data_IF_003991530369
#
_entry.id   IF_003991530369
#
_cell.length_a   1.000
_cell.length_b   1.000
_cell.length_c   1.000
_cell.angle_alpha   90.00
_cell.angle_beta   90.00
_cell.angle_gamma   90.00
#
_symmetry.space_group_name_H-M   'P 1'
#
loop_
_entity.id
_entity.type
_entity.pdbx_description
1 polymer ?
#
# COMPACT_ATOMS: atom_id res chain seq x y z
N UNK A 1 13.12 -0.36 0.22
CA UNK A 1 13.36 -0.09 1.57
C UNK A 1 12.26 -0.84 2.02
N UNK A 2 12.45 -1.55 2.84
CA UNK A 2 11.45 -2.31 4.05
C UNK A 2 11.58 -1.94 5.30
N UNK A 3 10.53 -1.67 6.12
CA UNK A 3 10.68 -0.33 7.26
C UNK A 3 10.22 -1.14 8.11
N UNK A 4 10.69 -1.84 9.23
CA UNK A 4 10.12 -3.29 10.28
C UNK A 4 9.18 -1.89 11.23
N UNK A 5 9.04 -0.73 10.93
CA UNK A 5 8.91 0.31 11.71
C UNK A 5 6.80 0.09 11.61
N UNK A 6 6.45 -0.42 10.14
CA UNK A 6 4.97 -0.43 9.86
C UNK A 6 4.38 -1.56 9.83
N UNK A 7 4.97 -2.52 10.08
CA UNK A 7 4.56 -4.01 10.50
C UNK A 7 3.83 -4.46 11.83
N UNK A 8 3.53 -3.68 12.65
CA UNK A 8 2.37 -3.64 14.01
C UNK A 8 1.79 -2.91 13.83
N UNK A 9 0.22 -3.12 13.50
CA UNK A 9 -0.97 -2.97 13.59
C UNK A 9 -1.54 -2.93 14.79
N UNK A 10 -1.12 -4.39 15.67
CA UNK A 10 -1.95 -4.37 17.59
C UNK A 10 -0.51 -5.22 17.80
N UNK A 11 -0.93 -4.79 19.35
CA UNK A 11 0.49 -4.54 19.90
C UNK A 11 -0.19 -5.16 21.43
N UNK A 12 -0.07 -6.33 21.73
CA UNK A 12 -0.30 -6.92 23.34
C UNK A 12 0.88 -7.16 24.42
N UNK A 13 0.32 -6.48 24.89
CA UNK A 13 2.01 -6.08 26.15
C UNK A 13 1.48 -6.55 27.46
N UNK A 14 2.24 -8.10 27.70
CA UNK A 14 1.84 -8.73 28.69
C UNK A 14 2.74 -8.21 29.79
N UNK A 15 2.26 -8.17 31.07
CA UNK A 15 2.63 -7.62 32.25
C UNK A 15 2.73 -8.15 33.61
N UNK A 16 3.71 -9.00 33.98
CA UNK A 16 3.79 -10.15 35.01
C UNK A 16 3.54 -9.28 36.56
N UNK A 17 2.48 -10.08 37.11
CA UNK A 17 2.70 -9.73 38.85
C UNK A 17 3.71 -9.69 39.54
N UNK A 18 4.35 -8.43 40.24
CA UNK A 18 5.68 -8.33 41.44
C UNK A 18 6.72 -7.30 40.53
N UNK A 19 7.60 -7.16 41.06
CA UNK A 19 8.23 -5.94 40.69
C UNK A 19 9.63 -6.65 39.00
N UNK A 20 9.23 -5.60 38.24
CA UNK A 20 10.29 -6.09 37.16
C UNK A 20 11.35 -5.25 36.56
N UNK A 21 12.29 -5.76 36.64
CA UNK A 21 14.04 -4.88 36.09
C UNK A 21 13.47 -4.44 34.55
N UNK A 22 12.79 -3.82 34.22
CA UNK A 22 12.57 -3.98 32.70
C UNK A 22 12.37 -2.43 31.92
N UNK A 23 13.64 -1.91 32.29
CA UNK A 23 14.24 -0.84 31.26
C UNK A 23 14.31 -0.80 30.13
N UNK A 24 14.72 -2.00 29.33
CA UNK A 24 14.69 -2.14 27.92
C UNK A 24 13.14 -2.12 27.76
N UNK A 25 12.21 -2.91 28.30
CA UNK A 25 10.84 -2.47 27.96
C UNK A 25 10.02 -1.66 28.17
N UNK A 26 10.27 -0.73 28.87
CA UNK A 26 10.12 0.37 29.13
C UNK A 26 10.58 1.79 27.80
N UNK A 27 11.74 1.66 27.36
CA UNK A 27 11.94 2.72 26.52
C UNK A 27 11.38 1.58 25.30
N UNK A 28 11.05 0.65 25.01
CA UNK A 28 10.34 0.04 24.05
C UNK A 28 9.01 0.60 23.52
N UNK A 29 8.23 0.50 24.91
CA UNK A 29 7.17 0.49 24.93
C UNK A 29 6.78 1.96 24.95
N UNK A 30 7.72 2.83 25.41
CA UNK A 30 7.46 4.45 25.62
C UNK A 30 7.93 4.75 23.75
N UNK A 31 8.36 4.54 23.35
CA UNK A 31 9.14 4.63 22.06
C UNK A 31 8.17 4.03 20.90
N UNK A 32 7.01 3.15 21.51
CA UNK A 32 6.14 2.62 20.25
C UNK A 32 4.74 3.34 20.83
N UNK A 33 4.95 3.74 21.79
CA UNK A 33 3.52 4.94 22.00
C UNK A 33 3.93 6.34 21.41
N UNK A 34 4.73 6.75 21.96
CA UNK A 34 5.43 8.01 20.84
C UNK A 34 5.40 8.16 19.88
N UNK A 35 5.57 7.21 19.22
CA UNK A 35 5.51 6.82 17.44
C UNK A 35 4.21 6.35 17.16
N UNK A 36 3.26 5.86 17.70
CA UNK A 36 1.95 5.57 17.44
C UNK A 36 0.59 6.27 18.11
N UNK A 37 1.31 6.60 19.15
CA UNK A 37 -0.10 7.51 19.98
C UNK A 37 0.54 9.24 20.08
N UNK A 38 0.28 9.94 19.16
CA UNK A 38 0.63 11.42 19.36
C UNK A 38 -0.08 11.65 20.71
N UNK A 39 1.24 11.98 22.07
CA UNK A 39 1.28 12.71 23.21
C UNK A 39 0.83 14.10 22.97
N UNK A 40 -0.39 14.98 22.95
CA UNK A 40 -0.08 16.33 22.58
C UNK A 40 0.20 17.16 21.46
N UNK A 41 0.23 16.95 19.86
CA UNK A 41 0.69 18.13 19.02
C UNK A 41 0.32 18.16 18.21
N UNK A 42 -0.51 19.09 18.09
CA UNK A 42 -1.39 19.65 16.65
C UNK A 42 -2.77 18.63 15.55
N UNK A 43 -3.63 19.44 15.98
CA UNK A 43 -4.49 19.59 14.74
C UNK A 43 -5.33 17.54 14.78
N UNK A 44 -5.83 17.44 15.59
CA UNK A 44 -7.49 17.04 15.46
C UNK A 44 -7.52 15.62 14.74
N UNK A 45 -7.12 14.41 15.31
CA UNK A 45 -6.85 13.38 15.42
C UNK A 45 -6.77 12.63 16.53
N UNK A 46 -7.98 11.89 16.86
CA UNK A 46 -8.10 10.81 18.36
C UNK A 46 -7.04 10.36 18.37
N UNK A 47 -6.57 10.18 19.29
CA UNK A 47 -5.07 9.20 18.97
C UNK A 47 -5.37 7.70 18.35
N UNK A 48 -4.40 7.50 17.47
CA UNK A 48 -4.70 7.15 16.02
C UNK A 48 -4.90 5.30 16.48
N UNK A 49 -6.05 4.78 16.03
CA UNK A 49 -6.07 3.55 15.46
C UNK A 49 -4.92 2.43 15.87
N UNK A 50 -4.11 2.37 16.43
CA UNK A 50 -3.47 1.04 17.26
C UNK A 50 -3.79 0.54 18.28
N UNK A 51 -3.99 -0.32 18.58
CA UNK A 51 -4.59 -0.82 19.95
C UNK A 51 -3.96 -1.61 20.31
N UNK A 52 -3.17 -0.48 21.59
CA UNK A 52 -2.16 -1.33 22.53
C UNK A 52 -3.22 -2.08 23.46
N UNK A 53 -2.70 -3.14 23.80
CA UNK A 53 -3.77 -4.26 24.93
C UNK A 53 -2.61 -4.21 25.87
N UNK A 54 -2.98 -3.94 27.33
CA UNK A 54 -2.12 -4.80 28.12
C UNK A 54 -3.05 -5.64 28.63
N UNK A 55 -2.12 -7.33 29.06
CA UNK A 55 -2.31 -8.03 29.69
C UNK A 55 -1.63 -7.99 31.32
N UNK A 56 -2.31 -7.99 32.07
CA UNK A 56 -1.73 -8.42 33.56
C UNK A 56 -1.72 -9.82 33.56
N UNK A 57 -0.71 -10.52 33.87
CA UNK A 57 -0.95 -11.99 33.56
C UNK A 57 -0.50 -11.95 34.89
N UNK A 58 -0.86 -14.00 35.58
CA UNK A 58 -0.59 -14.19 37.17
C UNK A 58 -1.92 -13.30 37.75
N UNK A 59 -3.20 -12.96 36.91
CA UNK A 59 -3.79 -12.52 38.10
C UNK A 59 -4.43 -13.03 38.95
N UNK A 60 -4.54 -14.53 39.00
CA UNK A 60 -5.02 -15.42 40.74
C UNK A 60 -3.50 -15.23 41.60
N UNK A 61 -2.73 -14.42 41.52
CA UNK A 61 -2.06 -14.51 42.55
C UNK A 61 -2.21 -12.86 43.43
N UNK A 62 -3.28 -12.55 42.70
CA UNK A 62 -3.96 -11.27 43.60
C UNK A 62 -4.72 -11.64 44.68
N UNK A 63 -5.18 -12.79 44.40
CA UNK A 63 -6.14 -13.09 45.64
C UNK A 63 -5.73 -14.26 46.87
N UNK A 64 -5.28 -13.97 47.66
CA UNK A 64 -5.05 -14.42 48.84
C UNK A 64 -5.52 -15.40 49.35
N UNK A 65 -5.17 -16.91 50.37
CA UNK A 65 -6.47 -17.17 51.49
C UNK A 65 -6.18 -16.71 52.32
N UNK A 66 -7.30 -16.19 53.39
CA UNK A 66 -7.59 -15.65 54.51
C UNK A 66 -7.20 -14.16 54.47
N UNK A 67 -7.77 -13.80 52.92
CA UNK A 67 -7.98 -12.45 52.84
C UNK A 67 -8.29 -11.02 53.55
N UNK A 68 -7.56 -9.88 53.88
CA UNK A 68 -8.67 -9.14 54.26
C UNK A 68 -8.64 -8.02 53.21
N UNK A 69 -9.79 -7.11 53.45
CA UNK A 69 -10.13 -6.01 52.47
C UNK A 69 -8.80 -4.99 52.09
N UNK A 70 -8.11 -4.69 53.32
CA UNK A 70 -7.35 -3.44 53.45
C UNK A 70 -5.98 -4.08 52.55
N UNK A 71 -5.65 -5.28 52.44
CA UNK A 71 -4.79 -6.30 52.45
C UNK A 71 -4.78 -6.29 50.67
N UNK A 72 -6.18 -6.27 50.22
CA UNK A 72 -6.48 -6.63 49.03
C UNK A 72 -6.68 -5.26 48.09
N UNK A 73 -6.41 -4.21 48.73
CA UNK A 73 -6.90 -3.37 48.23
C UNK A 73 -5.76 -2.70 47.72
N UNK A 74 -4.70 -2.42 48.93
CA UNK A 74 -3.08 -1.90 48.65
C UNK A 74 -2.15 -3.00 47.35
N UNK A 75 -2.96 -4.08 47.43
CA UNK A 75 -2.24 -5.16 46.14
C UNK A 75 -3.13 -5.01 44.93
N UNK A 76 -4.38 -4.57 44.69
CA UNK A 76 -4.92 -3.86 43.64
C UNK A 76 -4.38 -2.45 43.27
N UNK A 77 -4.24 -1.26 43.97
CA UNK A 77 -3.30 -0.34 43.89
C UNK A 77 -1.61 -0.35 43.55
N UNK A 78 -1.15 -1.30 44.18
CA UNK A 78 0.19 -1.68 43.43
C UNK A 78 0.15 -2.65 42.57
N UNK A 79 -0.99 -3.14 41.71
CA UNK A 79 -1.24 -4.18 40.64
C UNK A 79 -1.20 -2.85 39.65
N UNK A 80 -1.70 -1.63 40.01
CA UNK A 80 -1.46 -0.54 38.77
C UNK A 80 -0.23 0.46 38.74
N UNK A 81 -0.42 1.07 39.95
CA UNK A 81 0.73 1.62 40.32
C UNK A 81 2.29 0.92 40.16
N UNK A 82 2.15 0.45 41.11
CA UNK A 82 3.66 0.18 41.60
C UNK A 82 4.63 -0.96 40.35
N UNK A 83 3.57 -1.86 39.77
CA UNK A 83 3.25 -2.78 38.81
C UNK A 83 3.89 -2.63 37.50
N UNK A 84 3.06 -1.14 36.99
CA UNK A 84 3.09 -0.38 35.80
C UNK A 84 3.05 0.64 35.52
N UNK A 85 2.18 1.35 36.26
CA UNK A 85 1.98 3.30 35.47
C UNK A 85 3.41 3.36 35.91
N UNK A 86 3.93 3.77 37.16
CA UNK A 86 5.57 3.87 37.80
C UNK A 86 6.37 3.44 37.39
N UNK A 87 6.41 2.54 36.07
CA UNK A 87 7.45 2.02 35.50
C UNK A 87 7.38 2.55 33.62
N UNK A 88 5.95 2.45 33.35
CA UNK A 88 6.21 2.54 31.88
C UNK A 88 5.94 4.06 31.15
N UNK A 89 5.61 4.81 32.33
CA UNK A 89 5.90 6.81 31.96
C UNK A 89 4.34 7.04 31.85
N UNK A 90 4.44 8.42 31.88
CA UNK A 90 3.51 9.40 32.16
C UNK A 90 2.25 9.20 31.15
N UNK A 91 2.30 8.70 29.96
CA UNK A 91 1.24 8.35 28.69
C UNK A 91 0.31 7.19 29.60
N UNK A 92 0.67 6.83 30.95
CA UNK A 92 -0.66 5.57 31.75
C UNK A 92 -1.67 6.06 31.84
N UNK A 93 -1.07 7.59 32.57
CA UNK A 93 -1.98 8.77 32.72
C UNK A 93 -2.71 9.43 31.98
N UNK A 94 -2.30 9.70 30.80
CA UNK A 94 -2.27 10.50 29.59
C UNK A 94 -1.90 9.83 28.32
N UNK A 95 -2.99 8.84 27.88
CA UNK A 95 -2.69 8.33 26.87
C UNK A 95 -2.89 9.04 25.75
N UNK A 96 -4.37 9.68 25.63
CA UNK A 96 -5.09 10.29 24.76
C UNK A 96 -5.02 11.71 24.88
N UNK A 97 -6.17 12.51 25.94
CA UNK A 97 -5.85 13.64 26.20
C UNK A 97 -4.60 13.79 27.66
N UNK A 98 -4.39 15.29 27.99
CA UNK A 98 -4.14 15.69 29.15
C UNK A 98 -5.20 14.88 30.68
N UNK A 99 -4.90 14.05 31.37
CA UNK A 99 -5.78 13.55 32.19
C UNK A 99 -6.26 12.41 31.75
N UNK A 100 -6.52 11.98 30.92
CA UNK A 100 -7.27 10.56 30.36
C UNK A 100 -6.56 9.69 30.38
N UNK A 101 -6.52 8.50 31.55
CA UNK A 101 -5.52 7.59 31.53
C UNK A 101 -6.16 6.33 30.70
N UNK A 102 -4.79 5.24 30.36
CA UNK A 102 -5.29 4.59 29.53
C UNK A 102 -6.18 3.37 30.18
N UNK A 103 -7.28 2.90 29.10
CA UNK A 103 -8.18 2.08 29.78
C UNK A 103 -8.22 0.71 29.05
N UNK A 104 -7.48 0.27 28.55
CA UNK A 104 -7.47 -1.21 27.44
C UNK A 104 -6.33 -2.16 28.07
N UNK A 105 -6.72 -2.31 29.56
CA UNK A 105 -6.23 -3.63 29.85
C UNK A 105 -7.35 -4.82 30.33
N UNK A 106 -6.59 -5.75 30.67
CA UNK A 106 -7.13 -6.82 30.80
C UNK A 106 -6.23 -7.83 32.05
N UNK A 107 -6.93 -8.60 32.65
CA UNK A 107 -6.23 -9.42 33.47
C UNK A 107 -6.28 -10.99 32.86
N UNK A 108 -5.20 -11.50 32.93
CA UNK A 108 -5.32 -12.94 32.26
C UNK A 108 -5.03 -14.21 33.80
N UNK A 109 -4.79 -15.71 32.94
CA UNK A 109 -3.99 -16.71 34.13
C UNK A 109 -3.90 -17.63 33.27
N UNK A 110 -2.63 -18.23 33.31
CA UNK A 110 -2.31 -19.66 32.93
C UNK A 110 -3.43 -20.69 33.06
N UNK A 111 -3.95 -21.36 32.73
CA UNK A 111 -5.00 -22.46 33.19
C UNK A 111 -4.01 -23.59 32.85
N UNK A 112 -2.47 -23.66 32.23
CA UNK A 112 -1.78 -24.44 32.44
C UNK A 112 -0.85 -24.90 33.76
N UNK A 113 -0.92 -23.41 33.90
CA UNK A 113 0.01 -23.57 35.29
C UNK A 113 -0.53 -23.92 36.90
N UNK A 114 0.07 -24.31 37.48
CA UNK A 114 -0.72 -23.97 39.01
C UNK A 114 -0.70 -23.03 39.62
N UNK A 115 -2.04 -23.23 39.60
CA UNK A 115 -2.89 -21.77 39.90
C UNK A 115 -3.21 -21.84 41.36
N UNK A 116 -2.76 -20.24 41.93
CA UNK A 116 -3.20 -19.97 43.33
C UNK A 116 -4.11 -20.41 43.88
N UNK A 117 -5.75 -19.66 43.39
CA UNK A 117 -6.96 -19.97 44.23
C UNK A 117 -8.06 -20.75 43.36
N UNK A 118 -7.41 -21.91 42.50
CA UNK A 118 -8.01 -22.77 41.88
C UNK A 118 -7.60 -24.57 41.48
N UNK A 119 -8.20 -25.07 41.92
CA UNK A 119 -7.58 -26.58 41.62
C UNK A 119 -8.93 -27.47 40.72
N UNK A 120 -8.51 -28.27 40.27
CA UNK A 120 -9.06 -29.32 39.23
C UNK A 120 -9.88 -30.22 40.09
N UNK A 121 -11.28 -30.08 40.21
CA UNK A 121 -11.97 -31.49 40.70
C UNK A 121 -11.47 -32.50 39.70
N UNK A 122 -11.51 -33.08 40.33
CA UNK A 122 -10.87 -34.84 40.02
C UNK A 122 -11.55 -35.65 39.43
N UNK A 123 -12.95 -35.29 39.37
CA UNK A 123 -13.68 -36.25 38.96
C UNK A 123 -14.41 -35.70 37.15
N UNK A 124 -14.40 -34.65 37.22
CA UNK A 124 -14.88 -33.43 36.15
C UNK A 124 -13.68 -32.82 35.22
N UNK A 125 -12.55 -32.97 36.06
CA UNK A 125 -11.31 -32.29 35.21
C UNK A 125 -11.96 -30.61 35.16
N UNK A 126 -12.75 -30.73 35.55
CA UNK A 126 -13.48 -28.61 35.65
C UNK A 126 -12.62 -27.88 36.86
N UNK A 127 -12.10 -26.45 36.93
CA UNK A 127 -11.70 -25.75 37.76
C UNK A 127 -12.28 -25.36 38.14
N UNK A 128 -12.44 -25.92 40.48
CA UNK A 128 -12.86 -25.28 41.49
C UNK A 128 -12.14 -24.56 42.18
N UNK A 129 -12.77 -23.94 43.43
CA UNK A 129 -12.17 -22.84 44.40
C UNK A 129 -11.42 -24.12 44.99
N UNK A 130 -10.04 -23.52 45.32
CA UNK A 130 -9.23 -23.96 46.06
C UNK A 130 -10.05 -23.77 48.29
N UNK A 131 -9.87 -24.77 48.85
CA UNK A 131 -10.47 -24.75 50.10
C UNK A 131 -9.67 -23.22 50.68
N UNK A 132 -10.38 -22.44 51.54
CA UNK A 132 -10.10 -21.30 51.73
C UNK A 132 -9.93 -19.96 50.89
N UNK A 133 -10.42 -20.08 50.07
CA UNK A 133 -10.34 -18.99 48.66
C UNK A 133 -11.71 -18.61 48.23
N UNK A 134 -12.74 -19.03 48.65
CA UNK A 134 -14.05 -19.04 48.34
C UNK A 134 -14.37 -17.79 49.03
N UNK A 135 -14.21 -17.28 50.51
CA UNK A 135 -14.66 -15.95 51.10
C UNK A 135 -13.71 -15.17 50.58
N UNK A 136 -12.57 -15.29 50.27
CA UNK A 136 -11.19 -14.18 49.69
C UNK A 136 -12.01 -13.82 48.97
N UNK A 137 -12.55 -14.90 47.57
CA UNK A 137 -13.18 -13.77 46.51
C UNK A 137 -13.81 -13.13 46.63
N UNK A 138 -14.73 -13.30 47.81
CA UNK A 138 -15.63 -11.98 47.77
C UNK A 138 -14.96 -11.01 48.39
N UNK A 139 -14.30 -10.78 49.71
CA UNK A 139 -13.30 -10.21 49.71
C UNK A 139 -12.93 -9.20 48.88
N UNK A 140 -12.34 -10.03 47.75
CA UNK A 140 -11.22 -9.55 46.82
C UNK A 140 -12.14 -8.65 45.90
N UNK A 141 -13.38 -9.48 45.56
CA UNK A 141 -14.41 -8.53 44.83
C UNK A 141 -14.85 -6.92 45.33
N UNK A 142 -14.78 -7.10 46.93
CA UNK A 142 -15.57 -5.89 47.49
C UNK A 142 -14.47 -5.13 47.12
N UNK A 143 -12.85 -5.08 47.49
CA UNK A 143 -11.72 -4.40 47.19
C UNK A 143 -12.27 -3.62 45.87
N UNK A 144 -12.02 -4.70 45.17
CA UNK A 144 -11.86 -4.21 43.58
C UNK A 144 -12.89 -3.43 43.33
N UNK A 145 -14.03 -3.74 43.84
CA UNK A 145 -15.73 -2.82 43.65
C UNK A 145 -15.20 -0.84 43.76
N UNK A 146 -14.47 -1.18 44.70
CA UNK A 146 -14.33 0.27 45.12
C UNK A 146 -12.83 0.86 45.57
N UNK A 147 -12.00 0.37 44.49
CA UNK A 147 -10.52 0.79 44.46
C UNK A 147 -10.22 1.95 43.65
N UNK A 148 -9.62 3.09 43.94
CA UNK A 148 -9.66 4.08 43.14
C UNK A 148 -9.25 3.75 41.99
N UNK A 149 -7.93 2.71 42.22
CA UNK A 149 -7.14 2.63 40.55
C UNK A 149 -7.95 1.49 39.50
N UNK A 150 -8.53 1.07 40.35
CA UNK A 150 -9.72 -0.13 39.68
C UNK A 150 -10.40 0.79 38.48
N UNK A 151 -11.05 2.03 39.52
CA UNK A 151 -12.08 2.92 39.12
C UNK A 151 -11.36 3.85 37.95
N UNK A 152 -9.95 4.74 37.95
CA UNK A 152 -9.87 5.24 37.20
C UNK A 152 -8.96 4.63 36.03
N UNK A 153 -8.21 3.20 35.72
CA UNK A 153 -8.18 2.88 34.72
C UNK A 153 -8.80 1.72 34.30
N UNK A 154 -10.16 1.19 34.79
CA UNK A 154 -11.18 0.20 34.24
C UNK A 154 -12.98 0.79 33.89
N UNK A 155 -12.60 1.69 34.53
CA UNK A 155 -13.89 2.63 34.51
C UNK A 155 -15.39 1.38 34.83
N UNK A 156 -16.35 1.42 33.84
CA UNK A 156 -17.29 0.58 33.60
C UNK A 156 -17.19 -0.83 33.22
N UNK A 157 -15.73 -0.92 32.63
CA UNK A 157 -15.37 -2.67 32.24
C UNK A 157 -14.78 -3.62 33.35
N UNK A 158 -14.61 -2.60 34.78
CA UNK A 158 -14.29 -3.37 36.03
C UNK A 158 -14.91 -4.54 36.56
N UNK A 159 -16.61 -4.75 36.39
CA UNK A 159 -16.83 -5.59 36.53
C UNK A 159 -17.38 -6.63 35.88
N UNK A 160 -17.44 -6.89 34.22
CA UNK A 160 -17.16 -7.49 33.30
C UNK A 160 -15.59 -8.02 33.14
N UNK A 161 -14.33 -7.35 33.62
CA UNK A 161 -13.59 -7.79 33.28
C UNK A 161 -12.76 -8.81 34.51
N UNK A 162 -13.57 -8.41 35.67
CA UNK A 162 -13.32 -9.40 37.22
C UNK A 162 -13.95 -10.82 36.62
N UNK A 163 -15.17 -10.90 35.93
CA UNK A 163 -16.09 -11.63 35.74
C UNK A 163 -15.19 -12.72 34.89
N UNK A 164 -14.70 -12.22 33.86
CA UNK A 164 -13.93 -13.09 32.53
C UNK A 164 -12.70 -14.07 33.24
N UNK A 165 -12.18 -13.50 34.46
CA UNK A 165 -11.05 -14.49 35.11
C UNK A 165 -10.64 -14.73 36.16
N UNK A 166 -11.55 -14.22 37.67
CA UNK A 166 -11.46 -14.51 38.95
C UNK A 166 -12.56 -15.34 39.13
N UNK A 167 -13.24 -16.13 37.31
CA UNK A 167 -14.34 -17.08 37.88
C UNK A 167 -13.45 -18.51 37.37
N UNK A 168 -14.08 -20.02 38.18
CA UNK A 168 -13.40 -20.87 37.97
C UNK A 168 -13.83 -21.19 35.89
N UNK A 169 -13.10 -22.04 35.68
CA UNK A 169 -13.66 -21.75 34.20
C UNK A 169 -12.81 -20.93 33.70
N UNK A 170 -12.97 -19.05 33.62
CA UNK A 170 -12.58 -18.11 33.20
C UNK A 170 -11.22 -17.72 33.34
N UNK A 171 -10.60 -17.64 32.52
CA UNK A 171 -8.94 -17.66 31.99
C UNK A 171 -8.65 -16.32 31.46
N UNK A 172 -9.68 -15.52 31.00
CA UNK A 172 -9.53 -13.90 30.61
C UNK A 172 -8.72 -14.04 29.22
N UNK A 173 -8.32 -15.39 29.03
CA UNK A 173 -7.71 -15.34 27.64
C UNK A 173 -8.66 -15.53 26.68
N UNK A 174 -9.73 -15.94 26.64
CA UNK A 174 -10.60 -15.56 25.55
C UNK A 174 -11.15 -14.57 25.02
N UNK A 175 -11.96 -13.64 26.20
CA UNK A 175 -11.93 -12.53 26.31
C UNK A 175 -11.27 -11.02 25.88
N UNK A 176 -10.03 -11.33 26.26
CA UNK A 176 -8.59 -10.49 25.18
C UNK A 176 -8.72 -10.72 23.44
N UNK A 177 -8.33 -12.34 23.74
CA UNK A 177 -8.32 -12.74 22.20
C UNK A 177 -10.07 -11.98 21.33
N UNK A 178 -11.28 -11.97 21.82
CA UNK A 178 -11.99 -11.40 21.06
C UNK A 178 -12.35 -10.24 20.76
N UNK A 179 -11.51 -8.92 22.18
CA UNK A 179 -11.54 -8.28 22.00
C UNK A 179 -10.35 -7.72 20.79
N UNK A 180 -9.46 -7.94 20.88
CA UNK A 180 -8.49 -8.14 19.99
C UNK A 180 -8.48 -8.45 18.22
N UNK A 181 -9.24 -9.50 18.18
CA UNK A 181 -10.30 -10.04 16.73
C UNK A 181 -11.26 -8.55 16.66
N UNK A 182 -11.80 -8.64 17.43
CA UNK A 182 -12.84 -7.31 17.30
C UNK A 182 -12.38 -6.24 16.86
N UNK A 183 -11.35 -5.74 17.25
CA UNK A 183 -10.90 -4.53 17.07
C UNK A 183 -9.98 -4.63 15.62
N UNK A 184 -9.20 -5.60 15.38
CA UNK A 184 -8.77 -5.64 14.05
C UNK A 184 -9.82 -5.84 12.89
N UNK A 185 -11.22 -6.41 13.06
CA UNK A 185 -12.15 -6.60 12.31
C UNK A 185 -12.90 -4.89 11.80
N UNK A 186 -12.67 -4.18 12.67
CA UNK A 186 -13.37 -3.06 12.58
C UNK A 186 -12.37 -2.13 11.78
N UNK A 187 -11.32 -2.25 11.34
CA UNK A 187 -10.26 -1.86 10.38
C UNK A 187 -9.10 -2.51 10.10
N UNK A 188 -9.77 -3.64 9.40
CA UNK A 188 -8.56 -4.75 8.79
C UNK A 188 -7.83 -3.88 7.73
N UNK A 189 -7.66 -3.01 6.95
CA UNK A 189 -7.19 -2.37 5.97
C UNK A 189 -5.73 -1.25 6.79
N UNK A 190 -6.36 -1.01 8.30
CA UNK A 190 -5.78 0.00 8.96
C UNK A 190 -3.67 0.15 8.46
N UNK A 191 -3.41 -1.02 8.05
CA UNK A 191 -2.31 -0.80 8.11
C UNK A 191 -1.56 0.25 6.30
N UNK A 192 -2.63 -0.68 5.50
CA UNK A 192 -2.39 0.29 4.58
C UNK A 192 -3.04 1.85 4.15
N UNK A 193 -3.70 1.97 4.93
CA UNK A 193 -4.59 3.44 5.42
C UNK A 193 -3.34 3.91 5.65
N UNK A 194 -2.07 3.72 7.17
CA UNK A 194 -1.25 4.26 7.76
C UNK A 194 -0.09 4.22 6.39
N UNK A 195 0.14 3.56 5.90
CA UNK A 195 1.28 3.22 4.45
C UNK A 195 0.96 4.73 3.39
N UNK A 196 -0.32 4.74 3.14
CA UNK A 196 -0.68 5.63 2.10
C UNK A 196 -0.57 7.24 3.05
N UNK A 197 -1.13 7.30 4.52
CA UNK A 197 -1.12 8.48 4.18
C UNK A 197 0.75 8.68 4.58
N UNK A 198 1.56 7.60 5.21
CA UNK A 198 2.84 8.39 5.75
C UNK A 198 3.36 8.70 3.96
N UNK A 199 3.21 7.68 2.93
CA UNK A 199 3.62 8.06 1.67
C UNK A 199 2.81 9.48 1.38
N UNK A 200 2.12 9.67 1.20
CA UNK A 200 1.37 11.38 0.67
C UNK A 200 1.91 12.20 1.55
N UNK A 201 2.15 12.11 2.97
CA UNK A 201 3.24 13.15 3.65
C UNK A 201 4.49 13.40 2.96
N UNK A 202 5.49 12.28 3.08
CA UNK A 202 6.94 12.23 1.99
C UNK A 202 6.82 13.10 0.92
N UNK A 203 5.82 12.63 -0.53
CA UNK A 203 5.72 13.11 -1.60
C UNK A 203 5.12 14.88 -0.94
N UNK A 204 4.01 15.23 -0.14
CA UNK A 204 4.21 16.38 0.21
C UNK A 204 5.30 17.33 0.41
N UNK A 205 6.36 16.95 1.48
CA UNK A 205 7.39 17.30 1.84
C UNK A 205 8.27 17.25 0.52
N UNK A 206 8.08 16.46 -0.19
CA UNK A 206 9.22 15.99 -1.44
C UNK A 206 9.00 17.50 -2.27
N UNK A 207 7.77 17.35 -2.49
CA UNK A 207 6.75 18.25 -3.10
C UNK A 207 7.36 19.88 -2.95
N UNK A 208 7.10 20.33 -1.70
CA UNK A 208 7.33 21.35 -0.63
C UNK A 208 8.61 21.94 -0.76
N UNK A 209 9.78 20.98 -0.88
CA UNK A 209 11.23 20.62 -0.98
C UNK A 209 11.64 21.34 -2.21
N UNK A 210 10.73 20.60 -3.19
CA UNK A 210 11.43 20.91 -4.47
C UNK A 210 10.57 22.44 -4.79
N UNK A 211 9.57 23.18 -4.08
CA UNK A 211 8.86 24.46 -4.41
C UNK A 211 9.80 25.09 -4.10
N UNK A 212 10.25 25.26 -2.71
CA UNK A 212 10.93 25.92 -1.66
C UNK A 212 12.39 26.29 -2.86
N UNK A 213 13.06 25.34 -3.22
CA UNK A 213 14.66 25.37 -3.66
C UNK A 213 14.33 25.31 -5.16
N UNK A 214 13.65 24.89 -5.95
CA UNK A 214 13.60 24.88 -7.32
C UNK A 214 12.55 26.12 -7.28
N UNK A 215 12.72 27.51 -7.48
CA UNK A 215 11.60 28.40 -8.34
C UNK A 215 11.74 28.14 -9.63
N UNK A 216 11.56 26.97 -10.22
CA UNK A 216 11.16 26.50 -11.98
C UNK A 216 9.73 27.39 -12.02
N UNK A 217 10.09 28.05 -13.12
CA UNK A 217 8.82 28.25 -14.05
C UNK A 217 7.38 27.64 -13.26
N UNK A 218 6.05 28.15 -13.47
CA UNK A 218 5.26 27.90 -13.09
C UNK A 218 4.65 26.07 -13.55
N UNK A 219 4.21 25.75 -13.09
CA UNK A 219 3.34 23.84 -13.59
C UNK A 219 2.97 24.67 -14.52
N UNK A 220 2.01 25.38 -15.41
CA UNK A 220 2.08 26.14 -16.72
C UNK A 220 2.77 25.83 -17.51
N UNK A 221 3.66 27.00 -17.09
CA UNK A 221 4.91 27.45 -17.85
C UNK A 221 5.65 26.03 -18.42
N UNK A 222 5.98 25.03 -17.47
CA UNK A 222 6.69 23.93 -17.76
C UNK A 222 6.21 23.10 -18.61
N UNK A 223 4.54 22.62 -18.12
CA UNK A 223 3.94 22.41 -19.54
C UNK A 223 3.41 23.23 -20.75
N UNK A 224 3.59 24.21 -20.89
CA UNK A 224 3.77 25.00 -22.26
C UNK A 224 4.84 24.60 -22.93
N UNK A 225 6.63 24.87 -22.62
CA UNK A 225 7.45 24.43 -22.46
C UNK A 225 8.01 23.29 -23.47
N UNK A 226 6.92 21.85 -22.66
CA UNK A 226 7.30 20.71 -23.02
C UNK A 226 6.35 20.68 -23.92
N UNK A 227 5.30 20.83 -24.73
CA UNK A 227 4.29 21.02 -25.48
C UNK A 227 4.50 21.66 -26.62
N UNK A 228 5.42 23.12 -26.39
CA UNK A 228 6.31 23.52 -27.48
C UNK A 228 7.35 22.62 -28.36
N UNK A 229 8.14 21.65 -26.83
CA UNK A 229 9.49 21.19 -27.70
C UNK A 229 8.79 19.63 -28.59
N UNK A 230 7.50 19.25 -27.82
CA UNK A 230 6.65 18.20 -28.76
C UNK A 230 6.36 18.82 -30.25
N UNK A 231 5.86 20.05 -30.20
CA UNK A 231 5.77 20.79 -31.47
C UNK A 231 7.10 20.87 -32.21
N UNK A 232 7.88 21.47 -31.76
CA UNK A 232 9.01 21.56 -31.98
C UNK A 232 9.45 20.32 -32.84
N UNK A 233 9.62 19.10 -32.43
CA UNK A 233 9.88 17.82 -32.76
C UNK A 233 9.39 17.27 -33.87
N UNK A 234 8.03 17.21 -33.80
CA UNK A 234 7.13 17.14 -34.85
C UNK A 234 7.34 17.89 -35.85
N UNK A 235 7.29 19.20 -36.29
CA UNK A 235 7.73 19.80 -37.14
C UNK A 235 9.35 19.78 -37.83
N UNK A 236 10.12 19.10 -37.24
CA UNK A 236 11.73 19.00 -37.70
C UNK A 236 11.19 17.60 -38.21
N UNK A 237 10.79 16.73 -37.83
CA UNK A 237 9.88 14.98 -38.68
C UNK A 237 8.90 15.56 -39.76
N UNK A 238 8.19 17.02 -39.80
CA UNK A 238 7.50 17.44 -41.28
C UNK A 238 8.46 17.86 -42.23
N UNK A 239 9.68 18.29 -42.09
CA UNK A 239 10.49 18.81 -42.97
C UNK A 239 11.68 17.54 -43.81
N UNK A 240 11.17 16.31 -43.23
CA UNK A 240 11.73 15.04 -43.44
C UNK A 240 10.72 13.91 -43.24
N UNK A 241 9.86 13.68 -44.21
CA UNK A 241 8.78 13.10 -43.72
C UNK A 241 9.78 11.31 -43.96
N UNK A 242 10.48 10.99 -44.51
CA UNK A 242 11.10 9.95 -44.53
C UNK A 242 11.62 10.11 -43.19
N UNK A 243 12.29 10.41 -42.46
CA UNK A 243 12.88 10.12 -40.92
C UNK A 243 11.82 9.85 -40.32
N UNK A 244 10.25 10.09 -40.38
CA UNK A 244 8.58 9.23 -39.42
C UNK A 244 9.32 7.80 -39.81
N UNK A 245 9.20 7.70 -40.90
CA UNK A 245 9.61 5.89 -41.46
C UNK A 245 10.49 5.41 -41.45
N UNK A 246 11.87 5.91 -40.95
CA UNK A 246 13.17 5.62 -40.66
C UNK A 246 12.75 5.38 -38.99
N UNK A 247 12.24 6.37 -38.50
CA UNK A 247 12.44 6.11 -36.63
C UNK A 247 11.19 4.67 -37.05
N UNK A 248 9.90 5.03 -37.02
CA UNK A 248 8.74 3.82 -36.84
C UNK A 248 9.59 2.41 -37.21
N UNK A 249 9.95 1.83 -38.01
CA UNK A 249 11.08 1.26 -38.53
C UNK A 249 12.20 0.70 -37.51
N UNK A 250 12.66 1.54 -37.81
CA UNK A 250 13.77 1.84 -36.73
C UNK A 250 13.35 1.46 -35.31
N UNK A 251 12.39 1.21 -34.47
CA UNK A 251 11.80 0.92 -33.06
C UNK A 251 11.33 -0.32 -33.35
N UNK A 252 10.98 -0.40 -34.32
CA UNK A 252 10.76 -1.95 -34.76
C UNK A 252 11.14 -3.43 -35.40
N UNK A 253 12.63 -2.75 -35.82
CA UNK A 253 13.70 -3.63 -36.08
C UNK A 253 14.62 -3.87 -34.64
N UNK A 254 14.17 -2.78 -33.78
CA UNK A 254 14.85 -2.79 -31.98
C UNK A 254 14.21 -3.86 -31.13
N UNK A 255 12.91 -4.78 -32.19
CA UNK A 255 12.55 -5.45 -30.83
C UNK A 255 12.79 -6.83 -30.31
N UNK A 256 13.20 -6.58 -29.10
CA UNK A 256 13.69 -7.78 -28.38
C UNK A 256 12.92 -9.25 -29.00
N UNK A 257 13.98 -10.47 -29.05
CA UNK A 257 13.75 -11.21 -29.61
C UNK A 257 12.68 -12.08 -28.19
N UNK A 258 11.78 -13.05 -28.83
CA UNK A 258 10.73 -14.19 -28.07
C UNK A 258 11.36 -14.79 -27.29
N UNK A 259 12.44 -14.94 -27.35
CA UNK A 259 13.70 -16.09 -26.10
C UNK A 259 13.93 -14.71 -24.51
N UNK A 260 14.05 -13.38 -25.13
CA UNK A 260 14.12 -12.07 -23.71
C UNK A 260 12.70 -12.58 -23.47
N UNK A 261 11.80 -12.63 -23.72
CA UNK A 261 10.22 -12.31 -23.03
C UNK A 261 10.38 -13.40 -22.18
N UNK A 262 10.49 -14.36 -22.75
CA UNK A 262 10.46 -15.65 -22.19
C UNK A 262 11.27 -15.79 -21.34
N UNK A 263 12.44 -15.58 -20.90
CA UNK A 263 13.39 -15.49 -19.83
C UNK A 263 13.11 -14.68 -18.68
N UNK A 264 12.66 -13.41 -19.18
CA UNK A 264 12.07 -12.36 -18.24
C UNK A 264 10.89 -12.57 -17.44
N UNK A 265 9.74 -13.63 -18.17
CA UNK A 265 8.39 -14.02 -17.82
C UNK A 265 8.65 -15.49 -17.06
N UNK A 266 9.76 -16.13 -17.37
CA UNK A 266 10.28 -17.66 -16.64
C UNK A 266 10.74 -17.15 -15.14
N UNK A 267 11.57 -16.09 -15.19
CA UNK A 267 12.01 -15.71 -13.75
C UNK A 267 11.58 -15.01 -13.39
N UNK A 268 9.77 -14.46 -13.11
CA UNK A 268 8.98 -13.93 -12.43
C UNK A 268 8.12 -15.65 -12.02
N UNK A 269 8.05 -16.43 -12.71
CA UNK A 269 7.47 -17.44 -12.13
C UNK A 269 8.31 -18.27 -11.38
N UNK A 270 9.48 -18.92 -11.89
CA UNK A 270 9.81 -19.59 -11.13
C UNK A 270 11.39 -18.89 -10.45
N UNK A 271 11.35 -18.46 -9.55
CA UNK A 271 12.42 -17.36 -9.27
C UNK A 271 13.74 -18.48 -8.39
N UNK A 272 14.83 -18.20 -8.74
CA UNK A 272 16.14 -19.34 -8.49
C UNK A 272 16.26 -19.18 -7.02
N UNK A 273 15.32 -19.34 -6.11
CA UNK A 273 14.92 -19.35 -4.50
C UNK A 273 14.62 -20.35 -4.10
N UNK A 274 13.74 -21.38 -4.38
CA UNK A 274 13.17 -22.56 -3.93
C UNK A 274 11.80 -21.99 -2.95
N UNK A 275 11.55 -20.98 -3.15
CA UNK A 275 10.75 -20.45 -2.33
C UNK A 275 9.16 -20.51 -3.09
N UNK A 276 7.97 -21.09 -3.02
CA UNK A 276 7.11 -20.95 -3.45
C UNK A 276 6.61 -19.76 -3.29
N UNK A 277 6.36 -18.68 -4.14
CA UNK A 277 5.61 -17.19 -4.45
C UNK A 277 4.44 -17.15 -4.26
N UNK A 278 3.30 -17.13 -3.06
CA UNK A 278 1.97 -16.56 -3.35
C UNK A 278 1.56 -15.95 -4.45
N UNK A 279 0.88 -16.54 -5.52
CA UNK A 279 0.36 -15.72 -6.58
C UNK A 279 -0.02 -14.48 -6.30
N UNK A 280 0.06 -13.00 -5.81
CA UNK A 280 -0.46 -12.07 -5.96
C UNK A 280 0.18 -11.15 -6.97
N UNK A 281 1.29 -11.61 -7.66
CA UNK A 281 1.53 -10.86 -9.06
C UNK A 281 1.26 -10.96 -10.59
N UNK A 282 1.38 -10.24 -10.74
CA UNK A 282 0.68 -10.19 -12.56
C UNK A 282 2.12 -10.17 -13.24
N UNK A 283 2.58 -11.19 -13.45
CA UNK A 283 3.76 -11.44 -13.93
C UNK A 283 3.94 -11.48 -15.32
N UNK A 284 3.04 -11.20 -16.37
CA UNK A 284 3.08 -11.44 -17.57
C UNK A 284 3.00 -9.77 -17.77
N UNK A 285 2.02 -8.85 -16.93
CA UNK A 285 1.97 -6.89 -16.71
C UNK A 285 3.49 -6.58 -16.93
N UNK A 286 3.72 -6.92 -15.40
CA UNK A 286 5.28 -6.80 -15.31
C UNK A 286 6.31 -6.72 -16.37
N UNK A 287 6.17 -8.17 -16.91
CA UNK A 287 6.82 -8.79 -18.09
C UNK A 287 6.97 -7.71 -18.91
N UNK A 288 5.89 -7.72 -19.98
CA UNK A 288 5.53 -7.03 -20.73
C UNK A 288 6.03 -5.51 -20.71
N UNK A 289 6.16 -4.93 -19.51
CA UNK A 289 6.48 -3.07 -19.61
C UNK A 289 8.04 -3.37 -19.40
N UNK A 290 8.48 -4.38 -18.96
CA UNK A 290 10.25 -4.54 -18.90
C UNK A 290 10.68 -4.64 -20.45
N UNK A 291 9.74 -5.26 -21.17
CA UNK A 291 9.98 -5.56 -22.58
C UNK A 291 9.81 -4.55 -23.19
N UNK A 292 9.08 -3.82 -22.78
CA UNK A 292 8.25 -2.21 -23.62
C UNK A 292 9.95 -1.25 -23.02
N UNK A 293 10.24 -1.38 -21.88
CA UNK A 293 11.32 -0.30 -21.43
C UNK A 293 12.60 -0.78 -22.25
N UNK A 294 13.26 -1.88 -22.11
CA UNK A 294 14.22 -2.70 -23.10
C UNK A 294 14.14 -2.19 -24.35
N UNK A 295 13.03 -2.09 -25.01
CA UNK A 295 12.87 -2.00 -26.40
C UNK A 295 13.23 -0.62 -26.61
N UNK A 296 12.41 0.46 -26.01
CA UNK A 296 13.25 1.91 -26.52
C UNK A 296 14.47 2.58 -26.21
N UNK A 297 14.75 1.74 -24.85
CA UNK A 297 16.30 1.86 -24.43
C UNK A 297 17.19 1.63 -25.55
N UNK A 298 16.73 0.57 -26.27
CA UNK A 298 17.30 -0.45 -27.26
C UNK A 298 17.43 0.54 -28.73
N UNK A 299 16.44 0.95 -29.12
CA UNK A 299 16.10 1.77 -29.67
C UNK A 299 16.74 3.21 -29.99
N UNK A 300 16.81 3.47 -28.81
CA UNK A 300 17.11 5.46 -28.55
C UNK A 300 18.80 5.52 -28.37
N UNK A 301 19.55 4.07 -27.77
CA UNK A 301 20.91 4.12 -28.16
C UNK A 301 21.36 3.08 -28.92
N UNK A 302 20.23 3.06 -30.10
CA UNK A 302 21.17 2.92 -31.58
C UNK A 302 21.46 4.05 -32.69
N UNK A 303 23.48 4.26 -32.62
CA UNK A 303 23.80 5.23 -33.53
C UNK A 303 23.28 5.29 -34.88
N UNK A 304 23.18 4.37 -34.85
CA UNK A 304 23.20 4.20 -36.65
C UNK A 304 21.57 4.58 -37.03
N UNK A 305 20.46 4.79 -35.93
CA UNK A 305 19.40 4.72 -36.21
C UNK A 305 19.41 6.36 -36.16
N UNK A 306 19.43 6.76 -34.81
CA UNK A 306 20.05 8.47 -34.53
C UNK A 306 20.95 9.22 -35.51
N UNK A 307 21.82 8.64 -36.58
CA UNK A 307 22.48 8.62 -37.69
C UNK A 307 21.61 9.37 -38.63
N UNK A 308 20.39 8.36 -38.99
CA UNK A 308 19.57 8.43 -40.13
C UNK A 308 18.73 9.54 -40.29
N UNK A 309 18.26 9.53 -38.60
CA UNK A 309 17.02 10.63 -38.25
C UNK A 309 17.34 12.11 -38.83
N UNK A 310 18.49 12.20 -38.51
CA UNK A 310 19.24 13.73 -38.39
C UNK A 310 18.22 15.20 -37.47
N UNK A 311 17.73 13.90 -36.28
CA UNK A 311 17.28 14.93 -35.61
C UNK A 311 18.04 15.75 -34.31
N UNK A 312 17.45 16.43 -33.88
CA UNK A 312 18.81 17.00 -32.80
C UNK A 312 19.07 16.15 -31.81
N UNK A 313 19.86 15.12 -30.87
CA UNK A 313 19.98 14.03 -29.94
C UNK A 313 19.05 14.57 -28.56
N UNK A 314 19.26 15.63 -28.41
CA UNK A 314 18.20 15.98 -27.31
C UNK A 314 16.94 15.78 -27.76
N UNK A 315 16.00 16.17 -28.49
CA UNK A 315 15.01 16.19 -29.17
C UNK A 315 14.50 14.37 -29.16
N UNK A 316 15.27 13.94 -29.63
CA UNK A 316 15.36 12.56 -30.21
C UNK A 316 15.36 11.51 -28.81
N UNK A 317 16.41 11.65 -27.53
CA UNK A 317 16.09 11.85 -25.76
C UNK A 317 14.98 11.72 -25.66
N UNK A 318 14.73 12.76 -25.40
CA UNK A 318 13.28 13.59 -24.89
C UNK A 318 12.25 13.03 -25.84
N UNK A 319 11.69 12.36 -26.45
CA UNK A 319 10.99 11.62 -27.20
C UNK A 319 11.00 9.87 -26.67
N UNK A 320 12.26 9.36 -27.23
CA UNK A 320 11.98 8.65 -26.21
C UNK A 320 11.82 7.87 -25.07
N UNK A 321 12.34 9.04 -23.93
CA UNK A 321 11.95 8.80 -22.32
C UNK A 321 10.13 8.63 -22.48
N UNK A 322 9.87 9.64 -23.11
CA UNK A 322 8.69 10.30 -23.14
C UNK A 322 7.67 8.73 -24.09
N UNK A 323 8.06 8.55 -24.69
CA UNK A 323 7.72 7.19 -24.96
C UNK A 323 7.42 5.81 -24.11
N UNK A 324 8.88 5.82 -23.67
CA UNK A 324 8.87 4.87 -22.65
C UNK A 324 7.84 4.85 -21.52
N UNK A 325 7.90 6.34 -20.89
CA UNK A 325 6.73 6.65 -20.08
C UNK A 325 5.10 6.20 -20.08
N UNK A 326 5.07 6.29 -21.55
CA UNK A 326 3.90 6.04 -22.23
C UNK A 326 3.39 4.92 -21.98
N UNK A 327 3.97 3.95 -22.58
CA UNK A 327 4.26 2.51 -22.90
C UNK A 327 4.51 2.07 -20.99
N UNK A 328 4.66 2.55 -19.99
CA UNK A 328 4.27 2.32 -18.99
C UNK A 328 3.06 2.96 -18.01
N UNK A 329 2.65 3.52 -18.94
CA UNK A 329 1.41 4.79 -18.18
C UNK A 329 0.37 3.65 -17.84
N UNK A 330 -0.74 3.96 -16.48
CA UNK A 330 -2.13 2.83 -16.13
C UNK A 330 -2.78 3.03 -17.37
N UNK A 331 -2.85 4.37 -18.27
CA UNK A 331 -3.88 4.02 -19.14
C UNK A 331 -3.39 2.85 -20.15
N UNK A 332 -2.31 2.43 -20.59
CA UNK A 332 -1.89 1.00 -21.05
C UNK A 332 -2.20 -0.10 -20.29
N UNK A 333 -1.79 -0.04 -18.66
CA UNK A 333 -2.23 -1.04 -18.21
C UNK A 333 -3.48 -1.57 -17.94
N UNK A 334 -4.54 -0.69 -17.75
CA UNK A 334 -5.86 -1.00 -17.95
C UNK A 334 -6.58 -0.79 -19.24
N UNK A 335 -6.51 -0.60 -20.26
CA UNK A 335 -6.76 -0.75 -21.80
C UNK A 335 -6.17 -2.00 -21.96
N UNK A 336 -4.70 -1.94 -22.33
CA UNK A 336 -4.11 -3.37 -23.13
C UNK A 336 -3.42 -4.23 -22.69
N UNK A 337 -3.30 -4.05 -21.49
CA UNK A 337 -2.41 -5.50 -20.30
C UNK A 337 -3.75 -5.77 -18.85
N UNK A 338 -4.78 -5.45 -19.20
CA UNK A 338 -5.52 -5.89 -17.81
C UNK A 338 -6.23 -7.38 -17.68
N UNK A 339 -6.06 -7.97 -18.84
CA UNK A 339 -6.75 -9.40 -19.16
C UNK A 339 -5.29 -10.10 -19.62
N UNK A 340 -4.29 -9.88 -19.39
CA UNK A 340 -3.32 -10.50 -20.00
C UNK A 340 -2.65 -11.62 -19.52
N UNK A 341 -2.51 -11.74 -18.54
CA UNK A 341 -2.47 -13.20 -17.53
C UNK A 341 -3.81 -14.42 -17.97
N UNK A 342 -4.51 -13.64 -18.22
CA UNK A 342 -6.11 -14.94 -18.63
C UNK A 342 -6.12 -15.53 -20.67
N UNK A 343 -5.11 -14.17 -20.66
CA UNK A 343 -5.00 -14.58 -22.37
C UNK A 343 -3.73 -15.72 -23.01
N UNK A 344 -2.55 -15.47 -21.75
CA UNK A 344 -1.26 -16.19 -22.39
C UNK A 344 -0.63 -17.03 -21.14
N UNK A 345 -0.49 -18.40 -21.35
CA UNK A 345 0.60 -18.99 -20.76
C UNK A 345 2.30 -18.71 -20.52
N UNK A 346 3.09 -19.09 -19.42
CA UNK A 346 4.23 -19.12 -20.08
C UNK A 346 4.97 -20.17 -20.64
N UNK A 347 4.46 -20.74 -21.45
CA UNK A 347 4.96 -21.64 -22.26
C UNK A 347 5.57 -20.82 -23.75
N UNK A 348 6.61 -21.61 -24.60
CA UNK A 348 7.52 -20.97 -25.92
C UNK A 348 6.27 -20.49 -26.58
N UNK A 349 5.03 -21.35 -27.22
CA UNK A 349 4.34 -20.76 -27.95
C UNK A 349 3.06 -19.63 -27.81
N UNK A 350 3.13 -19.71 -26.51
CA UNK A 350 2.30 -18.18 -25.93
C UNK A 350 3.57 -17.33 -25.85
N UNK A 351 4.45 -17.38 -25.43
CA UNK A 351 5.38 -15.99 -25.69
C UNK A 351 5.46 -15.41 -26.73
N UNK A 352 5.71 -16.43 -28.16
CA UNK A 352 5.60 -15.87 -29.32
C UNK A 352 4.57 -14.84 -29.86
N UNK A 353 3.06 -15.85 -29.19
CA UNK A 353 1.90 -14.77 -29.15
C UNK A 353 2.02 -13.77 -28.55
N UNK A 354 2.51 -13.65 -27.55
CA UNK A 354 2.31 -12.18 -26.34
C UNK A 354 3.41 -11.23 -27.04
N UNK A 355 4.58 -11.68 -27.55
CA UNK A 355 5.54 -11.15 -28.53
C UNK A 355 4.22 -10.01 -29.78
N UNK A 356 3.88 -10.99 -30.31
CA UNK A 356 3.09 -10.24 -31.28
C UNK A 356 1.95 -9.19 -30.61
N UNK A 357 1.34 -9.32 -29.63
CA UNK A 357 0.67 -8.84 -29.38
C UNK A 357 1.08 -7.47 -28.66
N UNK A 358 2.22 -8.05 -28.35
CA UNK A 358 3.30 -6.13 -27.78
C UNK A 358 4.22 -5.00 -28.73
N UNK A 359 4.27 -6.08 -30.13
CA UNK A 359 4.45 -5.52 -31.17
C UNK A 359 3.37 -4.89 -31.52
N UNK A 360 1.93 -5.40 -31.50
CA UNK A 360 0.12 -4.73 -31.43
C UNK A 360 0.18 -2.92 -31.00
N UNK A 361 0.38 -3.54 -29.76
CA UNK A 361 0.22 -2.34 -28.44
C UNK A 361 1.37 -1.40 -28.96
N UNK A 362 2.56 -1.42 -29.43
CA UNK A 362 3.47 -0.65 -29.62
C UNK A 362 3.18 0.29 -30.72
N UNK A 363 2.96 -0.46 -32.01
CA UNK A 363 2.38 -0.14 -33.18
C UNK A 363 1.22 0.56 -32.73
N UNK A 364 0.04 0.55 -31.77
CA UNK A 364 -0.81 1.55 -31.59
C UNK A 364 -0.60 2.25 -30.90
N UNK A 365 0.23 2.76 -29.65
CA UNK A 365 0.66 3.36 -28.62
C UNK A 365 1.53 4.23 -29.60
N UNK A 366 2.35 4.02 -30.25
CA UNK A 366 3.76 4.86 -30.84
C UNK A 366 3.21 5.71 -32.27
N UNK A 367 2.83 4.58 -33.28
CA UNK A 367 2.29 5.10 -34.45
C UNK A 367 1.35 6.06 -34.60
N UNK A 368 0.14 5.49 -33.94
CA UNK A 368 -0.98 6.71 -33.42
C UNK A 368 -1.20 7.54 -32.16
N UNK A 369 -0.70 6.74 -31.45
CA UNK A 369 -0.40 7.39 -30.36
C UNK A 369 -1.91 8.07 -29.55
N UNK A 370 -2.30 6.36 -28.76
CA UNK A 370 -3.57 6.06 -28.93
C UNK A 370 -5.00 6.52 -29.59
N UNK A 371 -5.06 7.38 -30.82
CA UNK A 371 -6.03 7.46 -31.88
C UNK A 371 -6.26 6.46 -32.61
N UNK A 372 -7.23 6.20 -32.23
CA UNK A 372 -8.32 4.77 -32.69
C UNK A 372 -9.24 5.13 -33.61
N UNK A 373 -9.57 4.80 -35.09
CA UNK A 373 -10.37 4.42 -35.54
C UNK A 373 -11.99 4.08 -35.75
N UNK A 374 -11.93 3.44 -35.03
CA UNK A 374 -13.30 2.19 -34.11
C UNK A 374 -12.44 1.30 -33.49
N UNK A 375 -13.23 1.11 -31.88
CA UNK A 375 -12.61 -0.05 -31.34
C UNK A 375 -13.33 -1.48 -31.80
N UNK A 376 -13.49 -1.96 -32.96
CA UNK A 376 -13.97 -2.46 -33.55
C UNK A 376 -12.87 -4.09 -33.68
N UNK A 377 -12.98 -5.48 -33.23
CA UNK A 377 -12.60 -6.34 -34.06
C UNK A 377 -12.13 -6.31 -35.64
N UNK A 378 -11.31 -6.17 -36.09
CA UNK A 378 -11.12 -6.20 -37.83
C UNK A 378 -11.94 -6.56 -38.60
N UNK A 379 -13.26 -6.27 -39.28
CA UNK A 379 -14.21 -7.12 -39.80
C UNK A 379 -13.76 -7.86 -41.00
N UNK A 380 -12.58 -7.27 -41.83
CA UNK A 380 -12.20 -7.39 -42.76
C UNK A 380 -10.33 -6.82 -42.33
N UNK A 381 -9.45 -7.10 -43.48
CA UNK A 381 -8.24 -6.72 -43.64
C UNK A 381 -8.26 -5.04 -43.40
N UNK A 382 -7.27 -4.65 -42.66
CA UNK A 382 -7.19 -3.23 -42.50
C UNK A 382 -6.90 -2.34 -43.90
N UNK A 383 -7.56 -2.03 -44.25
CA UNK A 383 -7.22 -1.08 -45.59
C UNK A 383 -6.07 -0.34 -44.73
N UNK A 384 -4.75 -0.62 -45.56
CA UNK A 384 -3.29 -0.17 -45.69
C UNK A 384 -3.47 1.03 -47.25
N UNK A 385 -3.98 2.23 -46.46
CA UNK A 385 -3.75 3.38 -47.58
C UNK A 385 -2.68 3.15 -48.75
N UNK A 386 -3.02 2.56 -49.58
CA UNK A 386 -1.93 2.51 -50.38
C UNK A 386 -1.00 3.38 -50.99
N UNK A 387 -1.16 4.90 -50.60
CA UNK A 387 0.10 5.57 -51.43
C UNK A 387 0.10 7.37 -50.39
N UNK A 388 1.11 7.25 -50.16
CA UNK A 388 1.74 8.94 -49.87
C UNK A 388 0.86 9.88 -48.94
N UNK A 389 0.61 9.27 -48.25
CA UNK A 389 -0.72 9.85 -46.92
C UNK A 389 -0.10 9.14 -45.91
N UNK A 390 0.66 8.15 -45.10
CA UNK A 390 0.78 7.18 -44.03
C UNK A 390 1.64 7.97 -43.30
N UNK A 391 2.36 8.81 -43.77
CA UNK A 391 3.43 9.76 -42.91
C UNK A 391 2.52 11.13 -42.37
N UNK A 392 1.86 11.71 -43.90
CA UNK A 392 1.27 12.79 -43.40
C UNK A 392 0.32 12.27 -42.29
N UNK A 393 -0.55 11.45 -42.08
CA UNK A 393 -1.19 11.02 -41.25
C UNK A 393 -0.95 10.81 -39.90
N UNK A 394 0.24 10.17 -39.60
CA UNK A 394 1.13 9.68 -38.35
C UNK A 394 1.24 11.37 -37.98
N UNK A 395 1.72 12.27 -38.92
CA UNK A 395 2.39 13.15 -38.42
C UNK A 395 1.25 14.32 -37.78
N UNK A 396 0.06 14.12 -38.70
CA UNK A 396 -1.30 14.68 -38.25
C UNK A 396 -1.47 14.25 -37.07
N UNK A 397 -1.96 13.30 -36.61
CA UNK A 397 -2.08 12.49 -34.93
C UNK A 397 -0.52 12.86 -33.82
N UNK A 398 0.35 13.02 -34.47
CA UNK A 398 1.27 13.55 -33.42
C UNK A 398 1.32 14.96 -33.25
N UNK A 399 1.39 15.68 -33.81
CA UNK A 399 0.85 17.07 -34.02
C UNK A 399 -0.29 17.32 -32.75
N UNK A 400 -1.17 16.84 -32.74
CA UNK A 400 -2.06 16.86 -31.77
C UNK A 400 -1.75 15.91 -30.50
N UNK A 401 -1.25 14.80 -30.59
CA UNK A 401 -1.20 14.13 -29.22
C UNK A 401 -0.08 13.95 -28.50
N UNK A 402 1.06 14.72 -29.34
CA UNK A 402 2.57 14.27 -28.72
C UNK A 402 2.33 15.26 -27.84
N UNK A 403 2.21 16.69 -27.99
CA UNK A 403 2.48 17.67 -26.83
C UNK A 403 1.62 17.32 -25.58
N UNK A 404 0.46 16.57 -25.42
CA UNK A 404 -0.42 16.24 -24.77
C UNK A 404 0.53 14.85 -23.68
N UNK A 405 1.09 13.77 -24.38
CA UNK A 405 1.90 13.05 -23.78
C UNK A 405 2.90 13.25 -23.45
N UNK A 406 3.55 14.58 -23.53
CA UNK A 406 4.80 15.34 -23.26
C UNK A 406 5.06 15.79 -21.93
N UNK A 407 3.38 16.14 -21.68
CA UNK A 407 2.87 16.63 -20.24
C UNK A 407 2.57 15.69 -19.57
N UNK A 408 2.49 14.42 -19.77
CA UNK A 408 1.97 13.26 -19.19
C UNK A 408 0.19 12.70 -19.30
N UNK A 409 -0.15 13.45 -20.17
CA UNK A 409 -1.50 13.35 -20.34
C UNK A 409 -1.80 12.23 -21.29
N UNK A 410 -2.08 10.86 -20.79
CA UNK A 410 -1.80 9.50 -21.59
C UNK A 410 -3.05 8.92 -21.78
N UNK A 411 -4.14 9.81 -21.75
CA UNK A 411 -5.79 9.09 -21.81
C UNK A 411 -5.74 9.09 -23.16
N UNK A 412 -6.21 7.76 -23.72
CA UNK A 412 -6.56 7.83 -25.35
C UNK A 412 -7.54 8.51 -25.71
N UNK A 413 -7.75 8.81 -26.82
CA UNK A 413 -8.68 10.08 -27.68
C UNK A 413 -9.32 8.76 -28.67
N UNK A 414 -10.53 9.06 -29.13
CA UNK A 414 -11.27 8.46 -29.83
C UNK A 414 -11.23 9.34 -30.68
N UNK A 415 -11.27 9.03 -32.07
CA UNK A 415 -11.94 9.86 -33.08
C UNK A 415 -12.97 10.70 -33.04
N UNK A 416 -12.88 12.05 -33.53
CA UNK A 416 -13.51 12.98 -33.56
C UNK A 416 -14.21 12.23 -35.09
N UNK A 417 -15.86 12.62 -35.04
CA UNK A 417 -16.66 12.03 -35.91
C UNK A 417 -16.64 13.43 -36.60
N UNK A 418 -16.16 12.88 -38.14
CA UNK A 418 -16.16 13.80 -38.96
C UNK A 418 -17.58 14.56 -39.63
N UNK A 419 -18.48 15.27 -38.58
CA UNK A 419 -19.34 16.14 -38.80
C UNK A 419 -18.94 17.67 -39.35
N UNK A 420 -18.18 17.80 -38.70
CA UNK A 420 -17.84 19.24 -38.67
C UNK A 420 -17.34 19.86 -40.11
N UNK A 421 -16.93 19.29 -40.79
CA UNK A 421 -16.24 19.36 -42.39
C UNK A 421 -17.64 19.61 -43.64
N UNK A 422 -18.43 19.36 -43.09
CA UNK A 422 -19.55 19.19 -43.95
C UNK A 422 -21.03 20.19 -43.83
N UNK A 423 -20.67 20.61 -42.82
CA UNK A 423 -21.71 21.86 -41.95
C UNK A 423 -21.34 22.64 -42.55
N UNK A 424 -19.73 23.39 -42.91
CA UNK A 424 -19.30 24.55 -43.32
C UNK A 424 -19.38 24.59 -44.83
N UNK A 425 -19.76 23.56 -45.70
CA UNK A 425 -19.80 24.06 -47.30
C UNK A 425 -21.15 24.53 -46.86
N UNK A 426 -21.75 25.62 -47.24
CA UNK A 426 -22.58 26.42 -47.58
C UNK A 426 -22.89 26.23 -48.98
N UNK A 427 -23.60 25.34 -48.78
CA UNK A 427 -24.62 24.53 -50.33
C UNK A 427 -25.79 26.16 -50.41
N UNK A 428 -26.08 26.73 -51.10
CA UNK A 428 -27.25 27.48 -51.67
C UNK A 428 -28.72 26.73 -51.78
N UNK A 429 -28.76 27.01 -51.30
CA UNK A 429 -30.36 25.96 -51.67
C UNK A 429 -31.16 25.73 -52.62
N UNK A 430 -31.23 25.23 -53.77
CA UNK A 430 -31.97 24.92 -54.80
C UNK A 430 -33.23 24.06 -53.92
#
# INVERSE_FOLDING_TARGET
MYCNRFDITLLLFCSQHGTQEAHVMRTMLSNWIDRNVQVGGDIGAAPRETALFVALTMSDKMIKKDDKRDRANIRLTGRFRANFANIYGNWVDNFGEKGEPFKNFYFTRNPQATLQCFDKDSQTGTEVWRPGFEESKDIFQSAYKTNAEVEHYLGDRKQELFDQVFIPGKTGIDYLRKNIINRHDQDPDLKEKVLRKALYNIVSQLTNYRDKYYQGDSNAQVEENQRKQAREFVEVLEKRPESVSVLLNGIMKMCPGEKYLYDIVKKKIEPDTGVDIIPNTTPMRDSVIKFFSKWIDTSAGNKALNKKLEVPEGQLNQYFDCMKSYLASESVIENDLKNIDSFFKPVPADTRSLRNYALWIVGRRIYYLGYIEQDGIPTGPVPISGDENFTAEVLGIWRDRLPEIYVGNFTIRAPQDGIDLLTNLNFPKL
#
